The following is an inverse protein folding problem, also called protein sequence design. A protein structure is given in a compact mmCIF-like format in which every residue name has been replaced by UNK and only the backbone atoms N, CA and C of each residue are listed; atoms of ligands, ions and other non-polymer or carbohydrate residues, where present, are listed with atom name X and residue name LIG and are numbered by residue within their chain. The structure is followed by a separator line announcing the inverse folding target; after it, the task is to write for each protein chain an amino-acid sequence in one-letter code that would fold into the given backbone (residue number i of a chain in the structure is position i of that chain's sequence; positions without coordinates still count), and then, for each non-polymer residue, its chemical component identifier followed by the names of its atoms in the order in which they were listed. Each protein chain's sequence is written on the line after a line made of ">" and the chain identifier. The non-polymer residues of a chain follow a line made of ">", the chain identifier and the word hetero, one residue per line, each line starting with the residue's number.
data_IF_974416845835
#
_entry.id   IF_974416845835
#
_cell.length_a   1.000
_cell.length_b   1.000
_cell.length_c   1.000
_cell.angle_alpha   90.00
_cell.angle_beta   90.00
_cell.angle_gamma   90.00
#
_symmetry.space_group_name_H-M   'P 1'
#
loop_
_entity.id
_entity.type
_entity.pdbx_description
1 polymer ?
#
# COMPACT_ATOMS: atom_id res chain seq x y z
N UNK A 1 3.71 -23.22 10.76
CA UNK A 1 2.86 -22.61 11.14
C UNK A 1 2.04 -23.04 11.46
N UNK A 2 1.20 -23.00 12.51
CA UNK A 2 -0.05 -22.94 12.82
C UNK A 2 -1.25 -22.37 12.07
N UNK A 3 -2.05 -23.05 11.41
CA UNK A 3 -2.84 -22.56 10.49
C UNK A 3 -4.05 -21.25 11.17
N UNK A 4 -3.81 -20.26 11.11
CA UNK A 4 -4.37 -19.26 12.59
C UNK A 4 -5.54 -19.10 11.40
N UNK A 5 -5.97 -19.31 10.63
CA UNK A 5 -7.27 -18.76 9.47
C UNK A 5 -7.84 -20.03 9.15
N UNK A 6 -7.95 -20.88 10.64
CA UNK A 6 -8.46 -22.44 9.69
C UNK A 6 -10.04 -22.00 10.50
N UNK A 7 -11.03 -22.81 10.11
CA UNK A 7 -12.02 -22.39 10.34
C UNK A 7 -13.35 -20.82 10.03
N UNK A 8 -12.35 -20.20 9.57
CA UNK A 8 -13.30 -19.09 8.88
C UNK A 8 -13.81 -19.19 7.49
N UNK A 9 -15.24 -18.62 7.21
CA UNK A 9 -15.37 -19.33 6.66
C UNK A 9 -15.79 -18.10 5.37
N UNK A 10 -15.84 -17.74 3.78
CA UNK A 10 -15.53 -19.38 3.34
C UNK A 10 -13.88 -20.01 3.02
N UNK A 11 -14.01 -20.99 3.68
CA UNK A 11 -12.55 -21.65 4.10
C UNK A 11 -11.54 -21.43 3.32
N UNK A 12 -11.62 -21.42 1.46
CA UNK A 12 -11.42 -21.85 0.30
C UNK A 12 -10.27 -20.06 0.63
N UNK A 13 -11.37 -19.62 0.32
CA UNK A 13 -10.88 -17.73 0.72
C UNK A 13 -9.36 -17.75 1.67
N UNK A 14 -9.94 -18.05 2.78
CA UNK A 14 -8.49 -17.49 3.93
C UNK A 14 -7.83 -18.49 3.91
N UNK A 15 -7.99 -19.59 3.46
CA UNK A 15 -7.01 -20.85 3.14
C UNK A 15 -6.10 -20.25 2.33
N UNK A 16 -6.41 -19.81 1.29
CA UNK A 16 -5.40 -19.32 0.31
C UNK A 16 -5.04 -17.67 0.75
N UNK A 17 -5.72 -17.32 1.29
CA UNK A 17 -5.24 -15.97 2.04
C UNK A 17 -3.75 -16.09 3.10
N UNK A 18 -3.88 -16.71 3.77
CA UNK A 18 -3.25 -17.56 4.44
C UNK A 18 -1.76 -17.98 4.03
N UNK A 19 -1.90 -19.08 2.73
CA UNK A 19 -0.17 -18.84 1.71
C UNK A 19 -0.43 -18.14 1.18
N UNK A 20 -1.03 -16.66 1.12
CA UNK A 20 0.02 -15.89 0.63
C UNK A 20 0.33 -14.67 1.29
N UNK A 21 -0.04 -14.71 3.04
CA UNK A 21 0.99 -13.82 3.62
C UNK A 21 2.18 -14.98 4.13
N UNK A 22 2.61 -16.27 3.65
CA UNK A 22 3.54 -16.67 3.76
C UNK A 22 4.59 -16.37 2.56
N UNK A 23 4.18 -15.53 1.84
CA UNK A 23 5.06 -14.93 0.56
C UNK A 23 5.67 -13.49 0.64
N UNK A 24 6.63 -12.93 0.85
CA UNK A 24 6.92 -11.69 0.71
C UNK A 24 6.80 -11.01 -0.86
N UNK A 25 5.85 -10.15 -1.10
CA UNK A 25 5.51 -9.62 -2.36
C UNK A 25 5.65 -7.49 -2.12
N UNK A 26 6.92 -7.38 -1.69
CA UNK A 26 6.79 -5.93 -1.65
C UNK A 26 6.57 -5.25 -3.30
N UNK A 27 6.02 -4.48 -3.43
CA UNK A 27 6.45 -3.58 -4.87
C UNK A 27 7.41 -3.70 -5.57
N UNK A 28 7.64 -4.23 -6.93
CA UNK A 28 9.19 -3.86 -7.50
C UNK A 28 9.56 -5.07 -7.28
N UNK A 29 9.36 -6.08 -6.34
CA UNK A 29 9.93 -7.51 -5.57
C UNK A 29 8.99 -8.44 -5.64
N UNK A 30 7.54 -8.69 -6.68
CA UNK A 30 6.74 -9.61 -6.42
C UNK A 30 7.25 -11.21 -7.60
N UNK A 31 8.54 -11.37 -7.81
CA UNK A 31 8.79 -12.80 -8.13
C UNK A 31 8.15 -13.83 -7.48
N UNK A 32 8.46 -13.81 -6.10
CA UNK A 32 8.04 -15.08 -5.12
C UNK A 32 6.48 -15.17 -5.27
N UNK A 33 5.74 -14.25 -5.57
CA UNK A 33 4.15 -14.52 -5.60
C UNK A 33 3.78 -14.67 -6.96
N UNK A 34 4.70 -13.93 -7.48
CA UNK A 34 4.61 -14.65 -9.46
C UNK A 34 4.49 -16.22 -9.82
N UNK A 35 5.96 -16.42 -9.06
CA UNK A 35 6.06 -17.88 -9.19
C UNK A 35 5.28 -18.79 -8.91
N UNK A 36 4.48 -18.51 -7.09
CA UNK A 36 3.69 -19.67 -6.61
C UNK A 36 2.17 -19.35 -7.74
N UNK A 37 1.96 -18.11 -8.41
CA UNK A 37 0.69 -18.17 -9.50
C UNK A 37 0.37 -18.48 -10.54
N UNK A 38 2.16 -19.04 -10.92
CA UNK A 38 2.33 -19.83 -12.15
C UNK A 38 1.91 -21.43 -11.62
N UNK A 39 2.45 -21.74 -10.94
CA UNK A 39 3.53 -22.87 -10.40
C UNK A 39 1.34 -23.40 -9.92
N UNK A 40 1.04 -22.73 -9.30
CA UNK A 40 -0.57 -22.70 -9.32
C UNK A 40 -1.36 -23.30 -10.44
N UNK A 41 -1.24 -22.21 -11.71
CA UNK A 41 -2.01 -22.40 -12.49
C UNK A 41 -1.80 -23.95 -13.16
N UNK A 42 -0.50 -24.26 -12.96
CA UNK A 42 0.38 -25.75 -13.60
C UNK A 42 -0.44 -26.81 -12.55
N UNK A 43 -0.36 -26.88 -11.55
CA UNK A 43 -0.53 -27.89 -10.57
C UNK A 43 -2.24 -27.85 -10.66
N UNK A 44 -3.09 -27.15 -11.47
CA UNK A 44 -4.16 -27.62 -11.64
C UNK A 44 -5.18 -27.46 -12.84
N UNK A 45 -3.99 -27.67 -13.93
CA UNK A 45 -3.76 -27.40 -14.85
C UNK A 45 -4.73 -26.71 -16.01
N UNK A 46 -4.81 -25.35 -15.50
CA UNK A 46 -4.76 -23.82 -16.23
C UNK A 46 -3.89 -23.65 -16.81
N UNK A 47 -4.25 -23.02 -18.09
CA UNK A 47 -3.91 -22.30 -19.28
C UNK A 47 -3.52 -20.78 -18.31
N UNK A 48 -1.69 -20.89 -18.35
CA UNK A 48 -0.95 -19.93 -17.44
C UNK A 48 -0.35 -18.75 -18.26
N UNK A 49 -0.60 -17.63 -18.59
CA UNK A 49 0.27 -16.39 -19.62
C UNK A 49 1.07 -15.78 -17.84
N UNK A 50 2.82 -15.37 -18.43
CA UNK A 50 3.10 -14.20 -18.23
C UNK A 50 3.53 -13.13 -19.32
N UNK A 51 2.88 -12.09 -18.61
CA UNK A 51 2.96 -10.99 -19.99
C UNK A 51 5.17 -10.78 -19.92
N UNK A 52 5.14 -9.33 -20.66
CA UNK A 52 6.49 -8.51 -20.23
C UNK A 52 6.56 -7.84 -19.08
N UNK A 53 5.28 -7.60 -18.45
CA UNK A 53 6.20 -6.82 -17.49
C UNK A 53 5.78 -6.86 -15.97
N UNK A 54 5.44 -8.93 -16.11
CA UNK A 54 5.39 -9.90 -15.22
C UNK A 54 4.01 -9.90 -14.78
N UNK A 55 2.76 -9.53 -15.19
CA UNK A 55 1.61 -9.85 -14.83
C UNK A 55 1.32 -11.34 -15.20
N UNK A 56 0.51 -12.05 -14.53
CA UNK A 56 -0.05 -13.24 -14.25
C UNK A 56 -1.46 -13.44 -15.08
N UNK A 57 -1.47 -14.34 -15.80
CA UNK A 57 -2.98 -14.28 -16.21
C UNK A 57 -3.48 -15.96 -16.25
N UNK A 58 -4.31 -16.27 -15.24
CA UNK A 58 -4.49 -17.58 -15.28
C UNK A 58 -6.00 -18.27 -15.82
N UNK A 59 -6.27 -18.52 -16.84
CA UNK A 59 -7.73 -18.92 -17.66
C UNK A 59 -8.07 -20.55 -16.96
N UNK A 60 -9.51 -19.93 -16.65
CA UNK A 60 -10.43 -21.12 -16.59
C UNK A 60 -11.57 -21.20 -17.34
N UNK A 61 -11.75 -22.49 -18.10
CA UNK A 61 -12.93 -22.76 -18.61
C UNK A 61 -14.04 -23.13 -18.19
N UNK A 62 -15.06 -22.54 -18.40
CA UNK A 62 -16.42 -22.53 -18.42
C UNK A 62 -17.18 -24.11 -17.79
N UNK A 63 -18.06 -23.91 -16.39
CA UNK A 63 -18.40 -25.20 -16.02
C UNK A 63 -18.97 -25.81 -17.48
N UNK A 64 -19.54 -27.00 -16.86
CA UNK A 64 -20.04 -27.78 -18.24
C UNK A 64 -21.20 -27.10 -18.28
N UNK A 65 -22.02 -26.55 -19.82
CA UNK A 65 -23.33 -26.35 -20.05
C UNK A 65 -22.92 -24.74 -20.11
N UNK A 66 -22.06 -24.23 -19.43
CA UNK A 66 -22.11 -22.60 -19.65
C UNK A 66 -21.01 -21.90 -20.56
N UNK A 67 -20.59 -22.74 -21.27
CA UNK A 67 -19.44 -22.17 -22.08
C UNK A 67 -20.12 -21.25 -23.04
N UNK A 68 -21.51 -20.70 -23.51
CA UNK A 68 -21.50 -19.80 -24.15
C UNK A 68 -21.86 -18.28 -23.21
N UNK A 69 -21.50 -18.55 -21.97
CA UNK A 69 -22.32 -17.39 -21.38
C UNK A 69 -20.46 -16.45 -21.52
N UNK A 70 -20.87 -15.05 -21.24
CA UNK A 70 -19.82 -14.09 -21.32
C UNK A 70 -18.62 -14.35 -20.25
N UNK A 71 -17.23 -14.24 -20.81
CA UNK A 71 -16.21 -14.21 -20.02
C UNK A 71 -16.03 -13.08 -19.24
N UNK A 72 -15.53 -13.37 -18.15
CA UNK A 72 -15.20 -12.25 -17.21
C UNK A 72 -14.05 -11.90 -16.81
N UNK A 73 -12.90 -10.90 -16.36
CA UNK A 73 -11.62 -11.23 -16.23
C UNK A 73 -11.68 -10.37 -15.13
N UNK A 74 -11.72 -11.26 -13.34
CA UNK A 74 -11.02 -10.73 -12.19
C UNK A 74 -9.45 -10.17 -11.87
N UNK A 75 -9.49 -9.10 -11.53
CA UNK A 75 -8.62 -8.23 -11.54
C UNK A 75 -8.42 -8.05 -9.83
N UNK A 76 -7.06 -8.61 -9.80
CA UNK A 76 -6.03 -7.89 -8.74
C UNK A 76 -4.67 -7.60 -8.59
N UNK A 77 -4.14 -6.84 -7.93
CA UNK A 77 -2.54 -6.78 -7.64
C UNK A 77 -1.77 -7.70 -6.93
N UNK A 78 -0.97 -7.95 -6.37
CA UNK A 78 -0.07 -8.96 -6.04
C UNK A 78 1.13 -7.93 -5.23
N UNK A 79 1.63 -7.18 -5.30
CA UNK A 79 2.09 -6.22 -4.46
C UNK A 79 1.01 -6.30 -3.08
N UNK A 80 1.92 -5.60 -2.04
CA UNK A 80 1.16 -4.74 -1.04
C UNK A 80 2.07 -3.60 -0.48
N UNK A 81 1.75 -2.61 -0.03
CA UNK A 81 2.49 -1.81 1.32
C UNK A 81 3.20 -2.41 2.12
N UNK A 82 4.48 -2.14 2.16
CA UNK A 82 5.60 -2.92 3.34
C UNK A 82 5.90 -1.59 4.17
N UNK A 83 4.78 -1.41 5.39
CA UNK A 83 5.07 -0.72 6.09
C UNK A 83 4.52 -1.43 7.94
N UNK A 84 5.83 -0.97 8.65
CA UNK A 84 5.69 -1.75 10.37
C UNK A 84 5.96 -1.04 11.15
N UNK A 85 5.77 -0.92 12.43
CA UNK A 85 6.25 -0.41 13.25
C UNK A 85 7.40 -0.36 13.75
N UNK A 86 7.88 0.58 14.49
CA UNK A 86 9.14 1.10 14.96
C UNK A 86 10.19 0.35 16.03
N UNK A 87 9.58 -0.65 16.62
CA UNK A 87 9.53 -1.40 17.45
C UNK A 87 9.57 -2.80 16.89
N UNK A 88 9.21 -3.21 15.35
CA UNK A 88 8.91 -4.52 15.09
C UNK A 88 10.48 -4.88 14.28
N UNK A 89 10.53 -5.91 14.15
CA UNK A 89 11.58 -6.51 13.63
C UNK A 89 11.25 -7.42 12.86
N UNK A 90 11.17 -6.97 11.15
CA UNK A 90 10.27 -7.42 10.25
C UNK A 90 11.67 -6.96 8.58
N UNK A 91 11.62 -8.16 7.98
CA UNK A 91 12.26 -7.72 6.84
C UNK A 91 10.99 -8.26 5.59
N UNK A 92 10.95 -7.49 5.02
CA UNK A 92 9.44 -7.46 3.53
C UNK A 92 10.27 -8.80 2.81
N UNK A 93 11.34 -8.44 2.82
CA UNK A 93 11.80 -9.05 1.37
C UNK A 93 12.35 -10.98 1.87
N UNK A 94 12.28 -11.32 3.20
CA UNK A 94 12.31 -12.69 3.72
C UNK A 94 10.90 -12.88 4.54
N UNK A 95 10.48 -12.32 4.95
CA UNK A 95 9.78 -12.80 6.50
C UNK A 95 8.37 -12.74 6.41
N UNK A 96 7.48 -13.66 6.74
CA UNK A 96 6.35 -13.80 6.31
C UNK A 96 5.54 -12.87 7.07
N UNK A 97 4.26 -12.61 6.60
CA UNK A 97 3.37 -11.80 7.29
C UNK A 97 3.01 -12.81 8.27
N UNK A 98 2.83 -11.96 9.81
CA UNK A 98 1.63 -12.88 10.64
C UNK A 98 0.33 -12.72 10.64
N UNK A 99 -0.64 -13.41 9.92
CA UNK A 99 -2.00 -12.65 11.09
C UNK A 99 -2.37 -13.34 12.24
N UNK A 100 -3.46 -12.49 12.81
CA UNK A 100 -3.53 -12.68 13.96
C UNK A 100 -5.28 -12.05 13.98
N UNK A 101 -5.88 -13.12 14.78
CA UNK A 101 -7.05 -12.40 15.13
C UNK A 101 -7.66 -12.22 16.37
N UNK A 102 -7.65 -10.81 16.65
CA UNK A 102 -8.39 -9.88 16.77
C UNK A 102 -9.68 -9.21 17.52
N UNK A 103 -10.41 -10.32 18.06
CA UNK A 103 -12.11 -9.64 17.88
C UNK A 103 -12.39 -10.64 16.69
N UNK A 104 -13.21 -9.56 16.00
CA UNK A 104 -13.57 -10.04 14.75
C UNK A 104 -12.93 -9.34 13.41
N UNK A 105 -11.14 -8.95 13.98
CA UNK A 105 -10.79 -9.06 12.96
C UNK A 105 -9.99 -9.71 12.57
N UNK A 106 -9.07 -9.81 11.42
CA UNK A 106 -7.61 -10.20 11.26
C UNK A 106 -7.21 -8.78 10.87
N UNK A 107 -6.18 -8.96 11.54
CA UNK A 107 -4.57 -8.22 12.13
C UNK A 107 -3.24 -8.82 11.52
N UNK A 108 -2.36 -7.69 11.14
CA UNK A 108 -1.05 -8.13 10.99
C UNK A 108 -0.38 -7.80 12.38
N UNK A 109 0.54 -8.88 12.88
CA UNK A 109 1.20 -8.50 14.00
C UNK A 109 2.50 -7.83 13.84
N UNK A 110 2.07 -5.96 13.69
CA UNK A 110 3.51 -5.47 14.20
C UNK A 110 3.51 -4.74 12.62
N UNK A 111 2.86 -4.88 11.47
CA UNK A 111 3.54 -4.69 10.26
C UNK A 111 1.76 -4.41 9.57
N UNK A 112 1.90 -4.32 8.33
CA UNK A 112 0.64 -3.78 7.18
C UNK A 112 -0.51 -5.47 6.82
N UNK A 113 -0.76 -5.49 6.77
CA UNK A 113 -1.68 -7.18 6.58
C UNK A 113 -1.58 -7.45 5.36
N UNK A 114 -1.57 -6.51 4.12
CA UNK A 114 -1.59 -6.84 2.49
C UNK A 114 -2.79 -7.50 2.53
N UNK A 115 -4.07 -7.24 2.89
CA UNK A 115 -5.58 -7.40 2.33
C UNK A 115 -5.39 -7.08 1.21
N UNK A 116 -5.03 -5.99 1.10
CA UNK A 116 -5.07 -5.02 0.24
C UNK A 116 -3.77 -5.29 -0.99
N UNK A 117 -4.08 -6.20 -1.83
CA UNK A 117 -5.26 -6.74 -2.25
C UNK A 117 -5.10 -8.01 -2.25
N UNK A 118 -4.48 -8.58 -1.56
CA UNK A 118 -4.33 -9.91 -1.18
C UNK A 118 -5.63 -10.99 -1.41
N UNK A 119 -6.58 -9.97 -0.34
CA UNK A 119 -7.67 -10.77 -0.20
C UNK A 119 -8.65 -10.90 -1.41
N UNK A 120 -8.29 -10.26 -2.64
CA UNK A 120 -8.33 -10.20 -4.02
C UNK A 120 -7.96 -11.62 -4.83
N UNK A 121 -6.79 -11.63 -4.73
CA UNK A 121 -6.12 -13.37 -4.83
C UNK A 121 -6.58 -14.25 -4.48
N UNK A 122 -6.69 -14.05 -3.15
CA UNK A 122 -7.48 -15.47 -2.77
C UNK A 122 -8.59 -15.45 -2.96
N UNK A 123 -9.28 -14.74 -3.41
CA UNK A 123 -10.54 -15.05 -3.58
C UNK A 123 -10.64 -15.55 -5.56
N UNK A 124 -9.69 -15.05 -6.16
CA UNK A 124 -9.46 -15.64 -7.40
C UNK A 124 -8.85 -17.17 -7.17
N UNK A 125 -8.10 -17.38 -6.40
CA UNK A 125 -7.84 -18.81 -6.61
C UNK A 125 -8.21 -19.57 -5.97
N UNK A 126 -9.37 -19.47 -4.98
CA UNK A 126 -10.31 -19.90 -4.39
C UNK A 126 -11.47 -20.25 -5.59
N UNK A 127 -11.89 -19.44 -6.39
CA UNK A 127 -12.50 -19.56 -7.62
C UNK A 127 -11.85 -20.77 -8.62
N UNK A 128 -10.60 -20.42 -9.01
CA UNK A 128 -9.95 -21.10 -9.98
C UNK A 128 -9.85 -22.76 -9.80
N UNK A 129 -9.51 -23.01 -7.91
CA UNK A 129 -9.37 -23.98 -7.48
C UNK A 129 -10.81 -25.06 -7.61
N UNK A 130 -12.08 -23.98 -7.81
CA UNK A 130 -13.26 -24.49 -7.19
C UNK A 130 -13.83 -25.56 -8.27
N UNK A 131 -14.39 -26.33 -8.20
CA UNK A 131 -15.22 -27.77 -9.17
C UNK A 131 -16.77 -27.62 -8.96
N UNK A 132 -17.37 -26.54 -8.02
CA UNK A 132 -18.68 -26.55 -7.28
C UNK A 132 -19.09 -25.40 -7.39
N UNK A 133 -18.87 -24.44 -7.89
CA UNK A 133 -19.07 -23.00 -8.59
C UNK A 133 -19.54 -22.40 -10.20
N UNK A 134 -20.87 -22.90 -10.48
CA UNK A 134 -21.01 -22.37 -11.83
C UNK A 134 -20.30 -21.40 -12.30
N UNK A 135 -19.99 -21.51 -13.74
CA UNK A 135 -19.29 -19.91 -13.99
C UNK A 135 -19.33 -20.15 -15.14
N UNK A 136 -18.90 -19.11 -16.88
CA UNK A 136 -18.57 -19.22 -18.16
C UNK A 136 -17.32 -18.94 -17.61
N UNK A 137 -16.72 -18.94 -18.83
CA UNK A 137 -15.41 -18.97 -19.20
C UNK A 137 -14.63 -17.71 -17.49
N UNK A 138 -13.53 -17.87 -17.02
CA UNK A 138 -12.92 -17.07 -16.15
C UNK A 138 -11.30 -16.57 -16.96
N UNK A 139 -11.11 -15.58 -16.66
CA UNK A 139 -10.01 -15.26 -16.80
C UNK A 139 -9.42 -14.24 -15.62
N UNK A 140 -8.45 -14.70 -14.49
CA UNK A 140 -7.89 -14.00 -13.74
C UNK A 140 -6.47 -13.55 -13.88
N UNK A 141 -6.71 -12.39 -13.66
CA UNK A 141 -5.32 -11.26 -13.84
C UNK A 141 -4.87 -10.83 -12.53
N UNK A 142 -3.73 -10.64 -12.39
CA UNK A 142 -2.83 -10.55 -11.10
C UNK A 142 -1.77 -9.52 -11.78
N UNK A 143 -1.47 -8.35 -11.74
CA UNK A 143 -0.84 -7.47 -11.61
C UNK A 143 0.12 -7.08 -11.03
N UNK A 144 0.87 -6.06 -11.20
CA UNK A 144 2.50 -6.10 -10.22
C UNK A 144 2.20 -4.30 -10.06
N UNK A 145 3.07 -4.35 -9.22
CA UNK A 145 3.65 -3.02 -8.82
C UNK A 145 2.03 -1.90 -8.86
N UNK A 146 0.86 -1.96 -8.28
CA UNK A 146 0.01 -1.50 -7.90
C UNK A 146 0.31 -0.21 -7.49
N UNK A 147 0.79 -0.05 -6.14
CA UNK A 147 0.91 0.76 -4.83
C UNK A 147 2.17 1.95 -5.21
N UNK A 148 2.72 1.29 -6.49
CA UNK A 148 4.15 2.72 -6.90
C UNK A 148 3.66 3.29 -7.35
N UNK A 149 3.11 2.96 -8.53
CA UNK A 149 3.03 3.26 -9.77
C UNK A 149 2.12 2.65 -11.02
N UNK A 150 1.38 1.45 -10.72
CA UNK A 150 0.24 0.60 -11.69
C UNK A 150 1.13 0.40 -12.86
N UNK A 151 2.44 -0.09 -12.58
CA UNK A 151 3.47 -0.30 -13.86
C UNK A 151 2.51 -1.86 -14.50
N UNK A 152 2.07 -2.45 -13.65
CA UNK A 152 1.28 -3.58 -14.65
C UNK A 152 -0.02 -3.57 -15.44
N UNK A 153 -0.34 -2.77 -14.72
CA UNK A 153 -1.77 -1.69 -15.22
C UNK A 153 -1.24 -1.08 -16.77
N UNK A 154 -0.33 -0.62 -16.61
CA UNK A 154 0.09 0.26 -17.77
C UNK A 154 0.74 -0.66 -18.43
N UNK A 155 1.08 -1.26 -18.60
CA UNK A 155 2.48 -2.30 -19.30
C UNK A 155 1.72 -3.62 -19.85
N UNK A 156 0.42 -3.75 -19.28
CA UNK A 156 -0.06 -4.68 -19.85
C UNK A 156 -0.99 -4.95 -21.19
N UNK A 157 -0.51 -5.84 -21.65
CA UNK A 157 -0.92 -5.95 -23.38
C UNK A 157 -2.64 -6.14 -23.46
N UNK A 158 -3.34 -5.46 -23.98
CA UNK A 158 -4.46 -5.78 -24.04
C UNK A 158 -5.03 -6.58 -24.87
N UNK A 159 -4.23 -7.18 -25.93
CA UNK A 159 -4.48 -8.14 -26.82
C UNK A 159 -4.73 -9.41 -26.37
N UNK A 160 -4.11 -9.77 -25.05
CA UNK A 160 -3.76 -11.21 -23.92
C UNK A 160 -5.42 -11.38 -23.60
N UNK A 161 -5.88 -10.48 -23.00
CA UNK A 161 -7.24 -10.63 -22.75
C UNK A 161 -8.53 -10.58 -23.74
N UNK A 162 -9.44 -11.55 -23.35
CA UNK A 162 -10.09 -12.55 -24.29
C UNK A 162 -11.51 -11.49 -23.91
N UNK A 163 -11.81 -11.35 -22.59
CA UNK A 163 -12.81 -11.31 -22.18
C UNK A 163 -12.96 -9.93 -22.28
N UNK A 164 -14.62 -9.32 -22.36
CA UNK A 164 -14.89 -8.00 -22.37
C UNK A 164 -15.97 -7.36 -20.84
N UNK A 165 -15.91 -7.96 -19.79
CA UNK A 165 -16.12 -7.25 -18.62
C UNK A 165 -14.87 -7.35 -17.80
N UNK A 166 -14.71 -7.03 -17.14
CA UNK A 166 -13.58 -6.38 -15.56
C UNK A 166 -14.30 -6.49 -14.60
N UNK A 167 -13.86 -7.31 -13.80
CA UNK A 167 -14.65 -6.62 -12.45
C UNK A 167 -13.02 -6.66 -11.54
N UNK A 168 -12.55 -5.59 -10.97
CA UNK A 168 -11.71 -5.40 -9.79
C UNK A 168 -12.04 -5.46 -8.80
N UNK A 169 -11.35 -6.54 -7.84
CA UNK A 169 -11.16 -6.97 -6.77
C UNK A 169 -10.74 -5.77 -6.02
N UNK A 170 -10.51 -4.74 -5.90
CA UNK A 170 -9.83 -3.89 -5.34
C UNK A 170 -10.00 -3.06 -4.63
N UNK A 171 -11.77 -3.28 -4.07
CA UNK A 171 -12.39 -2.30 -3.33
C UNK A 171 -12.45 -2.30 -1.90
N UNK A 172 -12.77 -1.42 -1.28
CA UNK A 172 -12.23 -1.45 0.45
C UNK A 172 -14.30 -0.74 0.69
N UNK A 173 -14.82 -0.58 0.28
CA UNK A 173 -15.86 -0.25 0.71
C UNK A 173 -17.22 -1.12 0.46
N UNK A 174 -17.57 -2.06 1.58
CA UNK A 174 -18.68 -3.42 1.42
C UNK A 174 -20.11 -2.62 1.43
N UNK A 175 -20.77 -3.71 0.34
CA UNK A 175 -21.84 -3.30 -0.50
C UNK A 175 -22.21 -2.27 -1.54
N UNK A 176 -20.69 -1.56 -2.28
CA UNK A 176 -20.99 -0.93 -3.30
C UNK A 176 -20.34 -1.43 -4.45
N UNK A 177 -20.80 -0.55 -5.72
CA UNK A 177 -20.11 -1.55 -6.74
C UNK A 177 -19.29 0.30 -7.57
N UNK A 178 -18.49 0.43 -7.58
CA UNK A 178 -17.45 1.10 -8.30
C UNK A 178 -17.33 1.26 -10.21
N UNK A 179 -18.38 2.17 -10.77
CA UNK A 179 -17.81 2.25 -12.22
C UNK A 179 -17.26 3.06 -12.42
N UNK A 180 -16.26 3.49 -11.98
CA UNK A 180 -15.68 4.50 -12.42
C UNK A 180 -14.35 5.43 -11.24
N UNK A 181 -13.27 5.90 -11.72
CA UNK A 181 -12.04 5.99 -10.85
C UNK A 181 -11.89 7.45 -10.87
N UNK A 182 -11.03 7.94 -9.58
CA UNK A 182 -10.43 9.20 -10.17
C UNK A 182 -9.08 9.16 -10.66
N UNK A 183 -8.98 10.59 -11.07
CA UNK A 183 -7.47 10.47 -11.92
C UNK A 183 -6.62 11.23 -10.33
N UNK A 184 -5.15 11.04 -10.73
CA UNK A 184 -4.26 11.99 -9.89
C UNK A 184 -3.36 12.48 -10.65
N UNK A 185 -2.67 13.36 -10.34
CA UNK A 185 -1.19 13.90 -10.76
C UNK A 185 -0.44 14.45 -9.74
N UNK A 186 0.82 13.95 -9.95
CA UNK A 186 2.25 14.36 -9.10
C UNK A 186 2.40 15.63 -9.22
N UNK A 187 3.00 16.24 -8.96
CA UNK A 187 3.95 17.87 -8.89
C UNK A 187 5.11 17.62 -7.93
N UNK A 188 6.18 17.49 -8.49
CA UNK A 188 7.61 17.21 -7.86
C UNK A 188 7.99 18.72 -8.03
N UNK A 189 8.58 19.38 -7.05
CA UNK A 189 9.38 20.94 -7.07
C UNK A 189 10.50 20.29 -6.24
N UNK A 190 10.97 20.96 -6.92
CA UNK A 190 12.83 21.27 -6.61
C UNK A 190 13.10 22.88 -6.54
N UNK A 191 13.33 23.49 -5.07
CA UNK A 191 14.18 24.12 -4.70
C UNK A 191 15.41 24.51 -4.56
N UNK A 192 16.69 25.03 -5.59
CA UNK A 192 17.82 25.32 -5.08
C UNK A 192 18.06 26.03 -3.58
N UNK A 193 18.74 25.30 -3.29
CA UNK A 193 19.00 26.31 -1.32
C UNK A 193 20.75 26.09 -1.65
N UNK A 194 20.69 27.57 -1.33
CA UNK A 194 22.11 27.59 -0.43
C UNK A 194 22.46 27.16 0.73
N UNK A 195 23.22 26.87 1.00
CA UNK A 195 23.16 26.26 2.79
C UNK A 195 24.74 27.52 3.24
N UNK A 196 24.39 27.73 4.19
CA UNK A 196 25.31 28.86 5.15
C UNK A 196 25.49 28.58 6.23
N UNK A 197 26.83 28.52 6.53
CA UNK A 197 27.24 27.96 8.17
C UNK A 197 27.01 29.52 9.04
N UNK A 198 26.00 28.75 10.31
CA UNK A 198 25.33 29.74 11.62
C UNK A 198 27.45 30.11 12.45
N UNK A 199 27.05 30.77 13.01
CA UNK A 199 27.84 31.50 13.97
C UNK A 199 27.76 30.66 15.15
N UNK A 200 28.84 30.84 16.13
CA UNK A 200 28.80 29.82 17.50
C UNK A 200 27.32 30.69 18.41
N UNK A 201 26.78 32.07 18.07
CA UNK A 201 26.13 32.99 18.54
C UNK A 201 24.48 31.74 18.20
N UNK A 202 24.67 31.14 17.51
CA UNK A 202 23.26 29.85 17.09
C UNK A 202 23.26 28.84 18.14
N UNK A 203 21.66 28.75 18.44
CA UNK A 203 22.10 27.28 19.11
C UNK A 203 21.04 26.32 18.17
N UNK A 204 21.05 25.02 18.20
CA UNK A 204 21.15 24.28 17.43
C UNK A 204 19.46 23.25 18.13
N UNK A 205 18.05 23.10 17.38
CA UNK A 205 17.65 22.46 18.07
C UNK A 205 16.77 21.11 17.16
N UNK A 206 16.50 20.16 17.44
CA UNK A 206 15.15 19.01 16.62
C UNK A 206 14.15 18.69 17.12
N UNK A 207 13.29 19.68 16.15
CA UNK A 207 11.68 19.74 16.47
C UNK A 207 10.67 18.87 15.46
N UNK A 208 10.19 18.15 16.38
CA UNK A 208 9.54 16.57 16.32
C UNK A 208 8.13 17.07 16.20
N UNK A 209 7.47 16.53 14.85
CA UNK A 209 5.92 16.29 15.17
C UNK A 209 5.69 14.84 15.10
N UNK A 210 5.12 14.14 15.92
CA UNK A 210 4.40 12.87 16.20
C UNK A 210 3.38 12.11 16.62
N UNK A 211 3.46 10.97 16.20
CA UNK A 211 1.75 10.74 16.84
C UNK A 211 0.18 10.74 16.07
N UNK A 212 0.31 11.49 14.81
CA UNK A 212 -0.10 11.81 14.17
C UNK A 212 -0.82 10.79 13.75
N UNK A 213 -2.44 10.36 13.41
CA UNK A 213 -3.22 9.09 12.97
C UNK A 213 -2.74 8.68 11.14
N UNK A 214 -2.27 9.95 10.45
CA UNK A 214 -2.58 9.80 9.20
C UNK A 214 -3.35 9.17 8.39
N UNK A 215 -3.29 8.93 7.10
CA UNK A 215 -4.85 8.74 6.39
C UNK A 215 -4.10 8.24 4.91
N UNK A 216 -5.38 8.14 4.40
CA UNK A 216 -5.03 8.14 2.76
C UNK A 216 -5.12 9.76 2.03
N UNK A 217 -4.05 10.13 1.31
CA UNK A 217 -4.58 10.95 0.81
C UNK A 217 -5.62 11.66 0.01
N UNK A 218 -6.43 10.78 -0.20
CA UNK A 218 -7.45 11.13 -1.68
C UNK A 218 -8.38 10.42 -0.64
N UNK A 219 -8.69 9.48 0.18
CA UNK A 219 -9.92 8.97 0.77
C UNK A 219 -10.47 9.62 2.25
N UNK A 220 -9.10 10.07 2.94
CA UNK A 220 -9.12 10.55 4.27
C UNK A 220 -9.22 12.15 4.14
N UNK A 221 -8.70 12.69 3.15
CA UNK A 221 -8.31 14.02 2.72
C UNK A 221 -9.57 15.15 3.60
N UNK A 222 -10.57 14.67 3.30
CA UNK A 222 -11.96 15.25 4.24
C UNK A 222 -12.20 15.10 5.92
N UNK A 223 -11.30 14.21 5.92
CA UNK A 223 -11.71 13.87 7.75
C UNK A 223 -11.01 14.45 8.56
N UNK A 224 -10.06 15.57 8.48
CA UNK A 224 -9.73 16.80 9.00
C UNK A 224 -8.51 16.01 10.22
N UNK A 225 -7.83 14.98 9.01
CA UNK A 225 -6.51 14.51 9.99
C UNK A 225 -5.60 15.42 9.85
N UNK A 226 -4.51 15.55 10.62
CA UNK A 226 -3.48 15.88 10.88
C UNK A 226 -2.48 15.65 10.57
N UNK A 227 -1.62 16.83 9.59
CA UNK A 227 -0.61 16.25 8.48
C UNK A 227 0.52 17.03 9.05
N UNK A 228 1.38 16.06 9.53
CA UNK A 228 3.03 16.78 10.27
C UNK A 228 3.11 17.98 9.35
N UNK A 229 3.48 17.37 7.92
CA UNK A 229 4.22 18.89 7.18
C UNK A 229 3.79 19.99 6.84
N UNK A 230 2.35 20.26 7.49
CA UNK A 230 1.42 21.39 7.69
C UNK A 230 1.88 22.21 9.23
N UNK A 231 1.75 20.77 9.66
CA UNK A 231 2.05 21.75 11.53
C UNK A 231 3.86 21.97 11.71
N UNK A 232 4.39 21.47 11.41
CA UNK A 232 6.00 21.37 11.36
C UNK A 232 5.98 23.06 10.42
N UNK A 233 5.65 23.05 9.11
CA UNK A 233 5.98 23.95 8.15
C UNK A 233 5.26 25.65 9.08
N UNK A 234 4.28 25.33 9.64
CA UNK A 234 3.39 26.64 10.19
C UNK A 234 4.10 27.22 11.18
N UNK A 235 4.57 26.04 12.32
CA UNK A 235 6.03 26.48 13.39
C UNK A 235 7.27 26.87 12.96
N UNK A 236 7.86 26.48 11.79
CA UNK A 236 8.82 26.79 11.41
C UNK A 236 8.72 27.91 10.52
N UNK A 237 7.96 28.56 9.83
CA UNK A 237 7.27 29.68 9.03
C UNK A 237 7.18 30.87 10.11
N UNK A 238 6.37 30.62 11.30
CA UNK A 238 6.12 31.25 12.17
C UNK A 238 7.24 31.87 13.06
N UNK A 239 7.83 30.94 13.36
CA UNK A 239 9.61 30.90 14.20
C UNK A 239 10.34 31.91 13.21
N UNK A 240 10.62 31.63 11.87
CA UNK A 240 10.80 32.39 11.04
C UNK A 240 11.00 33.99 11.13
N UNK A 241 10.11 34.25 11.20
CA UNK A 241 9.25 35.35 11.52
C UNK A 241 9.89 36.24 12.92
N UNK A 242 9.53 35.65 13.82
CA UNK A 242 9.53 35.95 15.12
C UNK A 242 10.98 35.52 16.17
N UNK A 243 11.42 34.94 15.38
CA UNK A 243 12.86 34.28 15.75
C UNK A 243 14.22 34.29 15.03
N UNK A 244 13.81 34.89 13.93
CA UNK A 244 14.89 34.82 13.13
C UNK A 244 15.44 33.00 12.43
N UNK A 245 14.69 32.03 12.77
CA UNK A 245 14.64 30.81 12.67
C UNK A 245 15.46 30.77 11.46
N UNK A 246 16.83 29.78 11.39
CA UNK A 246 17.21 29.26 10.53
C UNK A 246 17.19 27.57 10.14
N UNK A 247 16.41 27.11 8.93
CA UNK A 247 16.40 25.78 9.16
C UNK A 247 17.82 24.84 8.02
N UNK A 248 18.11 23.92 9.04
CA UNK A 248 18.96 22.94 8.66
C UNK A 248 18.90 22.05 7.61
N UNK A 249 17.92 21.42 8.01
CA UNK A 249 17.24 20.45 7.53
C UNK A 249 15.66 20.21 7.89
N UNK A 250 14.59 19.41 6.83
CA UNK A 250 13.35 19.45 7.01
C UNK A 250 12.88 18.03 6.46
N UNK A 251 12.49 17.09 7.00
CA UNK A 251 11.72 15.48 6.50
C UNK A 251 10.73 15.47 7.18
N UNK A 252 9.61 15.16 6.30
CA UNK A 252 8.61 15.07 6.98
C UNK A 252 7.82 14.35 6.00
N UNK A 253 6.93 13.27 6.20
CA UNK A 253 5.99 12.35 5.26
C UNK A 253 7.29 11.42 4.43
N UNK A 254 6.54 10.41 4.06
CA UNK A 254 7.62 9.31 3.25
C UNK A 254 6.59 8.90 2.29
N UNK A 255 5.89 8.88 2.02
CA UNK A 255 4.23 8.75 0.51
C UNK A 255 3.94 9.67 0.30
N UNK A 256 3.40 9.54 -1.12
CA UNK A 256 2.87 10.88 -1.54
C UNK A 256 1.86 10.81 -1.77
N UNK A 257 0.82 9.47 -1.40
CA UNK A 257 -0.57 9.36 -0.80
C UNK A 257 -1.09 8.94 0.22
N UNK A 258 -0.18 9.10 1.40
CA UNK A 258 -0.24 9.26 2.73
C UNK A 258 0.09 10.68 3.41
N UNK A 259 -1.15 10.92 4.06
CA UNK A 259 -1.18 11.81 5.25
C UNK A 259 -0.30 11.98 6.06
N UNK A 260 1.50 12.64 6.15
CA UNK A 260 1.76 12.72 6.43
C UNK A 260 1.92 12.51 8.03
N UNK A 261 2.57 11.50 8.72
CA UNK A 261 1.75 11.40 10.41
C UNK A 261 3.01 11.96 11.35
N UNK A 262 4.22 11.65 11.03
CA UNK A 262 5.65 12.31 11.64
C UNK A 262 6.60 13.35 10.34
N UNK A 263 6.86 14.29 10.98
CA UNK A 263 8.44 15.01 10.34
C UNK A 263 8.88 15.51 11.57
N UNK A 264 10.79 15.89 11.23
CA UNK A 264 11.33 16.59 11.97
C UNK A 264 12.11 17.68 10.80
N UNK A 265 12.72 18.51 11.78
CA UNK A 265 13.33 19.62 11.04
C UNK A 265 14.78 20.01 11.87
N UNK A 266 15.95 20.02 11.80
CA UNK A 266 17.02 20.65 12.41
C UNK A 266 16.97 22.02 12.08
N UNK A 267 16.80 22.86 13.91
CA UNK A 267 17.03 24.57 13.19
C UNK A 267 17.94 24.96 13.92
N UNK A 268 18.37 26.71 13.65
CA UNK A 268 19.19 26.78 14.32
C UNK A 268 18.58 28.36 15.18
N UNK A 269 18.58 28.83 16.13
CA UNK A 269 18.35 30.28 16.56
C UNK A 269 18.83 30.63 17.73
N UNK A 270 18.86 32.27 17.19
CA UNK A 270 20.43 32.87 18.25
C UNK A 270 20.19 32.47 19.75
N UNK A 271 20.71 32.50 20.36
CA UNK A 271 21.29 31.89 21.67
C UNK A 271 20.30 32.35 22.64
N UNK A 272 20.53 34.32 22.59
CA UNK A 272 19.66 34.84 23.12
C UNK A 272 18.59 34.79 23.33
N UNK A 273 17.51 33.59 22.59
CA UNK A 273 15.82 34.30 22.05
C UNK A 273 15.61 32.49 22.21
N UNK A 274 16.80 31.85 22.52
CA UNK A 274 16.65 30.08 22.44
C UNK A 274 15.53 29.77 23.29
N UNK A 275 15.60 30.86 24.23
CA UNK A 275 14.44 29.90 25.57
C UNK A 275 13.24 30.31 25.25
N UNK A 276 13.09 31.53 24.94
CA UNK A 276 11.69 31.65 24.60
C UNK A 276 11.19 31.10 22.78
N UNK A 277 12.44 30.64 21.79
CA UNK A 277 11.65 29.70 21.24
C UNK A 277 11.33 28.66 21.73
N UNK A 278 11.50 27.76 22.53
CA UNK A 278 11.59 26.64 22.99
C UNK A 278 10.58 26.55 23.97
N UNK A 279 9.80 27.74 24.58
CA UNK A 279 9.04 27.58 25.13
C UNK A 279 7.35 27.89 24.17
N UNK A 280 7.96 28.51 23.01
CA UNK A 280 6.90 29.14 21.60
C UNK A 280 6.93 27.98 21.38
N UNK A 281 7.54 26.55 20.86
CA UNK A 281 7.31 25.40 19.72
C UNK A 281 6.59 24.24 20.96
N UNK A 282 6.14 24.84 22.64
CA UNK A 282 5.84 23.98 23.23
C UNK A 282 4.24 24.07 23.47
N UNK A 283 3.72 24.79 23.01
CA UNK A 283 2.68 25.86 22.51
C UNK A 283 1.54 25.87 21.71
N UNK A 284 2.48 25.44 20.56
CA UNK A 284 1.84 24.91 19.01
C UNK A 284 1.40 23.31 19.31
#
# INVERSE_FOLDING_TARGET
>A
MSNILTGLEPSRLYHYFEEICKIPRPSKKEEKIAAYLVDFGKKHNLETIVDKTGNVIIRKPAAKGMENLKSVVLQSHIDMVCEKNSDTVHDFDKDPIQPVIVGEWIKAKGTTLGADDGIGIAAQLAILESTDIPHGPIECLFTVDEETGLTGAFGLDPTILKSSILLNLDSEDEGEIFIGCAGGMDTVITLPCVMEKVNSDYKGFKVKVSGLKGGHSGDDINKGLGNANKILNRLLWESANLFGLKVASFNAGNLRNAIAREGEAIVAVNNAISGEFKDYAKKI
#
